data_IF_856987054839
#
_entry.id   IF_856987054839
#
_cell.length_a   1.000
_cell.length_b   1.000
_cell.length_c   1.000
_cell.angle_alpha   90.00
_cell.angle_beta   90.00
_cell.angle_gamma   90.00
#
_symmetry.space_group_name_H-M   'P 1'
#
loop_
_entity.id
_entity.type
_entity.pdbx_description
1 polymer ?
#
# COMPACT_ATOMS: atom_id res chain seq x y z
N UNK A 1 -11.97 -26.04 -13.65
CA UNK A 1 -12.47 -24.94 -12.79
C UNK A 1 -11.41 -23.87 -12.33
N UNK A 2 -10.75 -24.77 -11.40
CA UNK A 2 -9.55 -23.77 -10.76
C UNK A 2 -8.56 -22.64 -11.84
N UNK A 3 -8.26 -23.38 -12.72
CA UNK A 3 -7.66 -22.71 -13.68
C UNK A 3 -7.95 -21.64 -14.78
N UNK A 4 -9.76 -22.23 -14.99
CA UNK A 4 -10.77 -20.78 -15.61
C UNK A 4 -10.71 -19.73 -14.85
N UNK A 5 -11.14 -19.61 -13.52
CA UNK A 5 -10.87 -18.56 -12.04
C UNK A 5 -9.23 -18.29 -12.18
N UNK A 6 -8.41 -18.52 -11.94
CA UNK A 6 -7.31 -18.12 -12.35
C UNK A 6 -7.10 -17.80 -13.19
N UNK A 7 -7.38 -17.69 -14.46
CA UNK A 7 -7.17 -17.20 -16.19
C UNK A 7 -7.51 -15.31 -15.99
N UNK A 8 -8.90 -15.65 -15.59
CA UNK A 8 -10.02 -15.03 -15.29
C UNK A 8 -9.32 -13.55 -14.26
N UNK A 9 -9.22 -14.31 -13.08
CA UNK A 9 -8.28 -13.19 -12.13
C UNK A 9 -7.15 -12.32 -12.64
N UNK A 10 -6.21 -13.00 -13.88
CA UNK A 10 -5.22 -12.53 -14.75
C UNK A 10 -5.52 -11.39 -15.36
N UNK A 11 -6.49 -11.80 -15.78
CA UNK A 11 -7.04 -11.15 -17.00
C UNK A 11 -7.45 -9.40 -16.32
N UNK A 12 -8.27 -9.85 -15.23
CA UNK A 12 -8.68 -8.46 -14.91
C UNK A 12 -7.86 -7.94 -14.04
N UNK A 13 -7.07 -8.49 -13.46
CA UNK A 13 -5.56 -7.36 -12.96
C UNK A 13 -5.06 -7.03 -13.56
N UNK A 14 -5.12 -7.71 -15.04
CA UNK A 14 -4.63 -6.43 -16.42
C UNK A 14 -5.35 -5.53 -17.14
N UNK A 15 -6.27 -5.51 -16.62
CA UNK A 15 -7.53 -4.38 -17.51
C UNK A 15 -7.30 -3.52 -15.95
N UNK A 16 -7.87 -3.84 -15.18
CA UNK A 16 -7.12 -2.79 -13.57
C UNK A 16 -6.13 -2.08 -14.00
N UNK A 17 -5.03 -2.36 -14.15
CA UNK A 17 -3.86 -1.95 -14.22
C UNK A 17 -3.63 -0.96 -15.37
N UNK A 18 -3.86 -1.72 -16.53
CA UNK A 18 -4.16 -0.91 -17.78
C UNK A 18 -5.12 0.36 -17.43
N UNK A 19 -6.13 0.12 -17.00
CA UNK A 19 -7.06 1.63 -16.75
C UNK A 19 -6.61 2.79 -15.91
N UNK A 20 -5.88 2.03 -14.55
CA UNK A 20 -4.89 2.71 -13.50
C UNK A 20 -3.85 3.19 -14.17
N UNK A 21 -2.89 2.51 -15.22
CA UNK A 21 -2.20 3.29 -15.73
C UNK A 21 -2.60 4.61 -16.81
N UNK A 22 -3.76 3.97 -17.30
CA UNK A 22 -4.17 5.06 -18.32
C UNK A 22 -5.03 6.64 -17.39
N UNK A 23 -5.03 6.28 -16.43
CA UNK A 23 -5.79 7.22 -15.69
C UNK A 23 -4.93 8.20 -14.43
N UNK A 24 -3.50 7.15 -14.41
CA UNK A 24 -2.41 8.11 -14.20
C UNK A 24 -1.54 8.69 -15.06
N UNK A 25 -1.30 8.38 -16.15
CA UNK A 25 -0.79 9.20 -17.17
C UNK A 25 -1.65 10.20 -17.43
N UNK A 26 -3.19 10.40 -17.66
CA UNK A 26 -3.47 11.58 -17.33
C UNK A 26 -3.79 12.72 -16.79
N UNK A 27 -3.11 12.32 -15.40
CA UNK A 27 -2.80 12.81 -14.48
C UNK A 27 -1.17 13.80 -14.69
N UNK A 28 -0.84 13.19 -15.23
CA UNK A 28 0.70 13.40 -15.41
C UNK A 28 1.85 12.66 -14.54
N UNK A 29 1.58 11.35 -14.12
CA UNK A 29 2.39 11.35 -13.42
C UNK A 29 3.26 10.59 -13.60
N UNK A 30 4.73 10.06 -12.81
CA UNK A 30 5.86 9.45 -13.57
C UNK A 30 5.43 7.91 -13.59
N UNK A 31 4.51 7.41 -14.55
CA UNK A 31 4.37 6.08 -14.69
C UNK A 31 5.59 5.11 -15.50
N UNK A 32 5.90 4.05 -15.02
CA UNK A 32 6.37 3.03 -15.50
C UNK A 32 5.67 1.87 -15.60
N UNK A 33 4.81 2.08 -16.94
CA UNK A 33 3.54 0.51 -17.43
C UNK A 33 4.41 -0.62 -17.13
N UNK A 34 5.10 -0.73 -17.75
CA UNK A 34 6.29 -1.83 -17.52
C UNK A 34 6.27 -2.71 -16.04
N UNK A 35 6.61 -1.47 -15.80
CA UNK A 35 7.06 -2.35 -13.76
C UNK A 35 5.49 -2.47 -12.90
N UNK A 36 4.12 -1.78 -13.46
CA UNK A 36 3.51 -1.69 -12.57
C UNK A 36 2.74 -2.74 -13.43
N UNK A 37 2.63 -3.47 -14.30
CA UNK A 37 2.45 -4.39 -15.04
C UNK A 37 2.84 -5.97 -14.34
N UNK A 38 4.21 -5.71 -13.97
CA UNK A 38 4.73 -6.87 -13.37
C UNK A 38 4.98 -7.28 -11.99
N UNK A 39 4.42 -6.21 -11.47
CA UNK A 39 4.34 -6.29 -9.92
C UNK A 39 3.40 -6.65 -9.51
N UNK A 40 2.34 -5.89 -10.22
CA UNK A 40 0.63 -6.18 -10.01
C UNK A 40 0.47 -7.91 -10.48
N UNK A 41 0.81 -8.19 -11.57
CA UNK A 41 0.73 -9.64 -11.92
C UNK A 41 1.50 -10.76 -11.26
N UNK A 42 2.95 -10.44 -11.02
CA UNK A 42 3.49 -11.12 -9.81
C UNK A 42 2.92 -11.36 -8.47
N UNK A 43 2.04 -10.06 -8.08
CA UNK A 43 1.47 -10.29 -6.42
C UNK A 43 0.22 -11.09 -6.90
N UNK A 44 -0.63 -10.77 -7.88
CA UNK A 44 -1.58 -11.37 -8.45
C UNK A 44 -1.19 -13.02 -8.66
N UNK A 45 0.19 -13.59 -9.14
CA UNK A 45 0.02 -14.92 -8.51
C UNK A 45 0.16 -15.66 -7.81
N UNK A 46 1.45 -14.68 -6.74
CA UNK A 46 1.67 -14.55 -5.22
C UNK A 46 0.01 -15.20 -4.61
N UNK A 47 -1.21 -14.33 -5.03
CA UNK A 47 -2.75 -14.59 -4.02
C UNK A 47 -3.41 -15.57 -4.93
N UNK A 48 -3.00 -16.15 -6.12
CA UNK A 48 -3.16 -17.22 -6.54
C UNK A 48 -2.57 -18.80 -6.36
N UNK A 49 -1.76 -18.47 -5.42
CA UNK A 49 -0.94 -19.63 -4.66
C UNK A 49 -1.70 -19.73 -2.96
N UNK A 50 -1.36 -18.67 -2.80
CA UNK A 50 -1.95 -18.00 -1.13
C UNK A 50 -3.04 -18.53 -0.12
N UNK A 51 -3.81 -17.72 -1.47
CA UNK A 51 -5.44 -17.34 -1.18
C UNK A 51 -6.27 -18.51 -1.45
N UNK A 52 -7.21 -19.46 -0.67
CA UNK A 52 -8.17 -20.41 -1.01
C UNK A 52 -9.40 -19.82 -1.73
N UNK A 53 -9.98 -18.50 -1.34
CA UNK A 53 -11.51 -17.76 -1.83
C UNK A 53 -10.93 -17.16 -3.24
N UNK A 54 -12.06 -17.26 -3.59
CA UNK A 54 -11.80 -16.28 -5.12
C UNK A 54 -12.17 -14.48 -4.31
N UNK A 55 -12.94 -14.58 -3.16
CA UNK A 55 -13.09 -13.07 -2.95
C UNK A 55 -11.91 -12.67 -2.24
N UNK A 56 -11.09 -13.25 -1.50
CA UNK A 56 -9.51 -12.83 -0.54
C UNK A 56 -8.73 -12.36 -1.85
N UNK A 57 -8.75 -13.38 -2.50
CA UNK A 57 -8.17 -13.06 -4.30
C UNK A 57 -8.54 -11.25 -4.60
N UNK A 58 -9.78 -11.45 -4.81
CA UNK A 58 -10.35 -10.01 -5.66
C UNK A 58 -9.79 -8.80 -4.48
N UNK A 59 -10.04 -8.97 -3.13
CA UNK A 59 -9.59 -8.48 -1.97
C UNK A 59 -8.10 -7.73 -2.07
N UNK A 60 -7.44 -8.67 -2.39
CA UNK A 60 -5.84 -8.80 -1.82
C UNK A 60 -5.42 -7.98 -3.23
N UNK A 61 -6.37 -8.22 -5.03
CA UNK A 61 -5.67 -7.69 -6.01
C UNK A 61 -6.14 -6.23 -5.56
N UNK A 62 -7.36 -5.99 -5.57
CA UNK A 62 -7.57 -4.37 -4.98
C UNK A 62 -7.04 -3.60 -4.39
N UNK A 63 -6.21 -4.26 -2.52
CA UNK A 63 -5.93 -3.96 -1.96
C UNK A 63 -4.21 -3.32 -2.57
N UNK A 64 -3.85 -4.53 -3.52
CA UNK A 64 -2.31 -3.96 -3.96
C UNK A 64 -2.26 -2.57 -5.33
N UNK A 65 -3.44 -2.86 -5.85
CA UNK A 65 -3.73 -2.03 -6.70
C UNK A 65 -3.45 -0.18 -6.30
N UNK A 66 -4.78 -0.29 -5.08
CA UNK A 66 -4.47 1.12 -4.47
C UNK A 66 -3.32 1.55 -3.48
N UNK A 67 -3.00 0.51 -3.10
CA UNK A 67 -1.52 0.55 -2.69
C UNK A 67 0.03 1.31 -3.54
N UNK A 68 -0.37 0.89 -4.57
CA UNK A 68 1.08 0.90 -5.76
C UNK A 68 -0.14 2.53 -6.89
N UNK A 69 -1.39 2.47 -6.88
CA UNK A 69 -1.68 4.22 -6.84
C UNK A 69 -1.36 4.86 -5.64
N UNK A 70 -1.07 4.64 -4.79
CA UNK A 70 -0.69 5.50 -3.90
C UNK A 70 0.83 5.76 -3.62
N UNK A 71 1.61 4.83 -4.30
CA UNK A 71 3.10 4.94 -4.40
C UNK A 71 3.12 5.70 -5.54
N UNK A 72 2.50 5.26 -6.51
CA UNK A 72 3.15 6.45 -7.94
C UNK A 72 2.68 7.68 -7.28
N UNK A 73 1.66 7.93 -7.11
CA UNK A 73 1.07 9.58 -6.83
C UNK A 73 2.14 9.82 -5.86
N UNK A 74 2.75 9.81 -4.79
CA UNK A 74 3.66 9.97 -3.60
C UNK A 74 4.76 10.58 -4.31
N UNK A 75 5.29 9.30 -5.42
CA UNK A 75 6.56 9.98 -6.37
C UNK A 75 6.59 10.86 -7.39
N UNK A 76 5.45 11.05 -7.42
CA UNK A 76 5.06 12.10 -8.61
C UNK A 76 5.03 13.44 -8.02
N UNK A 77 3.88 13.44 -7.08
CA UNK A 77 3.51 14.84 -6.43
C UNK A 77 3.30 14.80 -4.97
N UNK A 78 4.44 14.25 -4.22
CA UNK A 78 4.67 13.99 -2.96
C UNK A 78 3.16 14.04 -2.07
N UNK A 79 1.96 14.23 -3.09
CA UNK A 79 0.67 13.88 -2.08
C UNK A 79 0.13 12.79 -2.66
N UNK A 80 -1.22 12.82 -1.62
CA UNK A 80 -1.82 11.25 -1.95
C UNK A 80 -3.56 11.83 -2.00
N UNK A 81 -4.55 11.24 -2.98
CA UNK A 81 -5.43 11.57 -2.71
C UNK A 81 -6.25 10.75 -1.47
N UNK A 82 -7.15 11.62 -0.87
CA UNK A 82 -7.74 11.05 0.28
C UNK A 82 -8.79 10.37 0.11
N UNK A 83 -9.37 9.67 -1.60
CA UNK A 83 -9.64 8.66 -1.48
C UNK A 83 -9.32 7.41 -1.58
N UNK A 84 -8.15 7.30 -1.59
CA UNK A 84 -7.46 6.01 -1.53
C UNK A 84 -7.46 5.44 -0.10
N UNK A 85 -7.69 6.11 1.12
CA UNK A 85 -7.81 5.79 2.23
C UNK A 85 -8.83 5.27 2.87
N UNK A 86 -10.25 5.79 1.92
CA UNK A 86 -11.77 5.90 1.95
C UNK A 86 -11.70 4.07 1.54
N UNK A 87 -11.02 3.82 -0.04
CA UNK A 87 -11.10 2.86 -0.29
C UNK A 87 -10.72 1.54 0.25
N UNK A 88 -9.66 1.80 0.89
CA UNK A 88 -8.74 0.45 1.85
C UNK A 88 -9.74 0.55 2.88
N UNK A 89 -10.41 1.17 3.59
CA UNK A 89 -11.76 1.12 4.57
C UNK A 89 -12.60 0.14 3.80
N UNK A 90 -13.03 0.48 2.75
CA UNK A 90 -14.22 0.23 1.83
C UNK A 90 -13.77 -1.54 1.71
N UNK A 91 -13.04 -1.62 1.25
CA UNK A 91 -11.94 -2.84 1.08
C UNK A 91 -12.08 -3.90 2.10
N UNK A 92 -11.85 -2.92 3.87
CA UNK A 92 -11.64 -4.13 4.63
C UNK A 92 -12.93 -4.23 5.56
N UNK A 93 -14.04 -3.81 5.24
CA UNK A 93 -15.26 -4.24 5.45
C UNK A 93 -15.82 -5.95 4.98
N UNK A 94 -15.52 -6.33 3.87
CA UNK A 94 -15.53 -7.59 4.23
C UNK A 94 -14.47 -8.59 5.24
N UNK A 95 -13.42 -7.97 5.64
CA UNK A 95 -12.51 -8.73 6.31
C UNK A 95 -12.76 -8.93 8.05
N UNK A 96 -14.06 -7.81 7.91
CA UNK A 96 -14.80 -7.87 9.54
C UNK A 96 -14.96 -9.15 10.26
N UNK A 97 -15.60 -10.18 9.08
CA UNK A 97 -15.30 -11.50 9.70
C UNK A 97 -14.14 -12.74 9.83
N UNK A 98 -12.74 -12.36 9.11
CA UNK A 98 -11.99 -13.28 9.02
C UNK A 98 -10.90 -12.66 9.71
N UNK A 99 -10.80 -11.41 10.26
CA UNK A 99 -9.67 -10.64 10.94
C UNK A 99 -10.34 -10.17 12.14
N UNK A 100 -11.16 -9.88 12.25
CA UNK A 100 -12.59 -9.39 13.37
C UNK A 100 -11.83 -8.30 13.97
N UNK A 101 -13.26 -7.28 13.86
CA UNK A 101 -13.11 -6.07 14.14
C UNK A 101 -12.63 -5.20 14.78
N UNK A 102 -11.97 -6.15 16.28
CA UNK A 102 -11.77 -5.67 17.22
C UNK A 102 -10.44 -5.91 17.08
N UNK A 103 -9.68 -6.61 15.89
CA UNK A 103 -7.96 -6.49 15.53
C UNK A 103 -8.12 -5.36 14.61
N UNK A 104 -8.90 -5.09 14.03
CA UNK A 104 -9.07 -4.00 13.15
C UNK A 104 -8.86 -2.69 13.70
N UNK A 105 -9.69 -2.29 14.90
CA UNK A 105 -10.39 -1.14 15.17
C UNK A 105 -8.95 -0.64 15.90
N UNK A 106 -8.26 -1.83 16.83
CA UNK A 106 -6.63 -2.14 17.82
C UNK A 106 -5.69 -2.24 16.27
N UNK A 107 -5.70 -2.32 15.67
CA UNK A 107 -5.03 -2.03 14.06
C UNK A 107 -4.65 -0.18 13.74
N UNK A 108 -5.72 0.36 13.37
CA UNK A 108 -6.05 1.57 13.09
C UNK A 108 -5.57 2.24 14.43
N UNK A 109 -5.94 2.17 15.50
CA UNK A 109 -5.34 3.15 16.83
C UNK A 109 -4.27 3.20 17.24
N UNK A 110 -3.66 1.65 17.24
CA UNK A 110 -2.19 1.66 17.28
C UNK A 110 -1.30 2.10 15.74
N UNK A 111 -1.78 2.43 14.55
CA UNK A 111 -0.79 3.31 14.20
C UNK A 111 -1.58 4.85 13.83
N UNK A 112 -2.68 5.10 13.91
CA UNK A 112 -3.05 6.49 13.99
C UNK A 112 -2.17 7.15 14.78
N UNK A 113 -2.69 6.76 16.53
CA UNK A 113 -2.05 7.72 17.39
C UNK A 113 -0.90 8.05 17.63
N UNK A 114 -0.09 7.03 17.14
CA UNK A 114 1.92 7.34 17.32
C UNK A 114 2.15 8.52 16.16
N UNK A 115 1.55 7.86 14.70
CA UNK A 115 1.97 8.73 14.03
C UNK A 115 1.56 10.07 14.15
N UNK A 116 0.56 10.18 14.44
CA UNK A 116 -0.13 11.96 14.95
C UNK A 116 0.52 12.53 15.71
N UNK A 117 1.04 11.89 16.47
CA UNK A 117 1.49 12.28 17.98
C UNK A 117 3.12 12.99 17.02
N UNK A 118 3.40 12.14 16.55
CA UNK A 118 5.22 12.47 15.84
C UNK A 118 4.92 13.60 15.28
N UNK A 119 4.19 13.61 14.22
CA UNK A 119 3.81 14.60 13.16
C UNK A 119 3.07 15.69 13.76
N UNK A 120 2.41 15.65 15.14
CA UNK A 120 2.31 17.50 15.68
C UNK A 120 3.24 17.66 16.44
N UNK A 121 4.49 16.72 17.36
CA UNK A 121 5.86 17.16 17.79
C UNK A 121 6.81 17.49 17.05
N UNK A 122 6.64 16.67 15.76
CA UNK A 122 8.47 17.13 14.82
C UNK A 122 7.63 17.79 13.90
N UNK A 123 6.73 18.48 13.47
CA UNK A 123 5.63 19.49 12.66
C UNK A 123 6.02 18.89 11.25
N UNK A 124 5.05 18.48 11.14
CA UNK A 124 5.13 17.99 9.73
C UNK A 124 6.40 16.43 9.19
N UNK A 125 6.22 15.77 10.23
CA UNK A 125 7.78 14.87 10.35
C UNK A 125 6.84 13.97 8.89
N UNK A 126 5.70 13.55 9.60
CA UNK A 126 4.84 12.76 8.57
C UNK A 126 3.61 13.33 7.57
N UNK A 127 3.53 12.81 6.38
CA UNK A 127 2.53 13.24 5.26
C UNK A 127 0.97 13.16 5.85
N UNK A 128 0.20 14.23 6.34
CA UNK A 128 -1.37 13.53 6.57
C UNK A 128 -1.74 12.63 5.38
N UNK A 129 -1.55 12.49 4.85
CA UNK A 129 -2.04 11.19 3.57
C UNK A 129 -1.40 9.96 4.07
N UNK A 130 -0.06 10.16 4.39
CA UNK A 130 0.86 8.85 4.94
C UNK A 130 0.03 8.10 5.52
N UNK A 131 -0.15 8.70 7.28
CA UNK A 131 -0.87 8.76 8.11
C UNK A 131 -2.30 7.99 7.73
N UNK A 132 -3.16 8.64 6.78
CA UNK A 132 -4.34 8.10 6.73
C UNK A 132 -4.38 6.86 6.25
N UNK A 133 -3.65 6.72 4.93
CA UNK A 133 -3.13 5.65 3.96
C UNK A 133 -2.98 4.23 4.50
N UNK A 134 -1.51 4.43 5.59
CA UNK A 134 -1.04 3.68 6.59
C UNK A 134 -1.76 3.04 7.38
N UNK A 135 -2.92 3.95 8.08
CA UNK A 135 -3.89 3.25 9.27
C UNK A 135 -4.61 2.22 8.25
N UNK A 136 -5.27 3.33 7.42
CA UNK A 136 -6.39 2.41 6.31
C UNK A 136 -5.57 1.19 6.24
N UNK A 137 -5.03 0.85 5.53
CA UNK A 137 -3.73 -0.52 5.35
C UNK A 137 -3.75 -1.38 6.31
N UNK A 138 -3.38 -0.91 7.53
CA UNK A 138 -3.45 -1.40 8.92
C UNK A 138 -4.61 -2.33 9.31
N UNK A 139 -5.79 -1.31 9.63
CA UNK A 139 -7.21 -1.85 9.65
C UNK A 139 -7.84 -2.47 8.70
N UNK A 140 -6.77 -3.26 7.68
CA UNK A 140 -7.26 -3.96 6.49
C UNK A 140 -6.75 -5.56 6.24
N UNK A 141 -5.63 -4.95 7.64
CA UNK A 141 -4.42 -6.55 7.77
C UNK A 141 -4.79 -6.75 8.88
N UNK A 142 -5.34 -5.96 9.98
CA UNK A 142 -5.75 -6.43 11.13
C UNK A 142 -4.86 -6.17 12.04
N UNK A 143 -3.89 -6.05 13.31
CA UNK A 143 -2.77 -5.70 14.16
C UNK A 143 -1.81 -6.52 13.64
N UNK A 144 -1.67 -7.82 13.76
CA UNK A 144 -0.38 -8.65 13.61
C UNK A 144 0.28 -8.39 12.30
N UNK A 145 -0.60 -8.73 11.20
CA UNK A 145 0.16 -8.04 9.91
C UNK A 145 0.31 -6.50 9.68
N UNK A 146 -0.58 -6.22 10.05
CA UNK A 146 -0.55 -4.08 10.03
C UNK A 146 0.72 -3.69 10.19
N UNK A 147 0.43 -4.13 11.54
CA UNK A 147 1.79 -3.53 12.50
C UNK A 147 3.31 -3.83 11.62
N UNK A 148 3.66 -5.09 11.94
CA UNK A 148 4.53 -5.85 10.71
C UNK A 148 4.76 -5.03 9.58
N UNK A 149 3.58 -5.28 9.11
CA UNK A 149 3.83 -4.25 7.75
C UNK A 149 4.62 -2.89 7.42
N UNK A 150 3.87 -2.17 8.43
CA UNK A 150 4.49 -0.72 8.70
C UNK A 150 5.79 -0.73 9.18
N UNK A 151 6.03 -1.50 10.43
CA UNK A 151 7.07 -1.28 10.98
C UNK A 151 8.63 -1.89 9.70
N UNK A 152 8.31 -3.03 9.12
CA UNK A 152 9.54 -3.02 7.27
C UNK A 152 9.09 -2.17 6.62
N UNK A 153 7.95 -1.56 6.47
CA UNK A 153 8.17 -0.30 5.66
C UNK A 153 8.94 1.23 5.96
N UNK A 154 8.60 1.44 7.39
CA UNK A 154 9.51 2.14 7.65
C UNK A 154 10.90 1.99 8.00
N UNK A 155 11.44 0.62 8.13
CA UNK A 155 12.72 0.36 8.25
C UNK A 155 13.49 0.28 6.75
N UNK A 156 12.90 -0.07 5.47
CA UNK A 156 12.98 0.22 4.43
C UNK A 156 13.24 1.97 4.39
N UNK A 157 12.55 2.20 4.70
CA UNK A 157 12.71 3.70 4.05
C UNK A 157 13.74 4.82 4.90
N UNK A 158 13.68 3.83 6.10
CA UNK A 158 14.85 4.79 6.96
C UNK A 158 16.20 3.85 6.16
N UNK A 159 16.32 2.86 6.22
CA UNK A 159 17.72 2.39 6.11
C UNK A 159 18.05 2.94 3.62
N UNK A 160 17.06 2.77 2.96
CA UNK A 160 17.03 3.11 1.79
C UNK A 160 17.49 5.15 1.81
N UNK A 161 16.86 5.83 2.28
CA UNK A 161 17.16 7.16 2.31
C UNK A 161 18.49 7.39 3.56
N UNK A 162 19.14 6.57 4.30
CA UNK A 162 20.15 6.95 4.96
C UNK A 162 21.51 6.16 3.72
N UNK A 163 21.07 5.11 3.00
CA UNK A 163 22.38 4.86 1.91
C UNK A 163 22.08 5.77 0.79
N UNK A 164 21.41 6.57 0.75
CA UNK A 164 20.66 7.86 -0.57
C UNK A 164 21.80 8.91 0.26
N UNK A 165 21.65 9.30 1.42
CA UNK A 165 22.40 10.46 1.75
C UNK A 165 23.59 10.35 1.91
N UNK A 166 24.42 9.01 2.03
CA UNK A 166 25.75 8.78 2.25
C UNK A 166 26.31 8.88 0.62
N UNK A 167 25.84 8.43 0.08
CA UNK A 167 26.29 8.28 -1.91
C UNK A 167 26.38 9.54 -2.08
N UNK A 168 25.14 10.62 -1.50
CA UNK A 168 24.77 11.90 -2.89
C UNK A 168 25.28 13.04 -1.98
N UNK A 169 25.89 12.85 -0.71
CA UNK A 169 26.24 14.00 -0.16
C UNK A 169 25.52 15.36 0.01
N UNK A 170 24.61 14.77 0.05
CA UNK A 170 23.52 15.86 0.23
C UNK A 170 23.20 16.20 1.35
N UNK A 171 23.42 17.72 2.24
CA UNK A 171 22.97 18.27 3.28
C UNK A 171 22.01 18.44 3.34
N UNK A 172 20.78 18.76 2.59
CA UNK A 172 19.32 18.93 2.76
C UNK A 172 17.98 18.53 2.78
N UNK A 173 17.59 18.46 3.33
CA UNK A 173 16.02 17.41 3.71
C UNK A 173 15.51 17.76 2.30
N UNK A 174 15.83 16.83 1.51
CA UNK A 174 14.59 16.63 1.12
C UNK A 174 13.22 16.05 0.59
N UNK A 175 12.08 16.34 0.61
CA UNK A 175 11.18 15.56 0.77
C UNK A 175 11.43 14.18 0.03
N UNK A 176 10.99 13.21 0.56
CA UNK A 176 10.66 11.92 0.20
C UNK A 176 9.43 11.24 -0.55
N UNK A 177 9.59 10.22 -0.95
CA UNK A 177 7.78 9.42 -0.99
C UNK A 177 8.06 8.76 -0.15
N UNK A 178 7.11 8.31 1.08
CA UNK A 178 7.53 7.59 2.04
C UNK A 178 6.61 6.01 1.51
N UNK A 179 5.42 6.62 0.99
CA UNK A 179 4.24 5.52 0.40
C UNK A 179 5.04 4.49 -0.69
N UNK A 180 5.84 4.52 -1.12
CA UNK A 180 6.20 3.16 -1.78
C UNK A 180 6.85 1.95 -0.56
N UNK A 181 7.68 2.76 0.13
CA UNK A 181 8.49 1.83 0.93
C UNK A 181 7.44 1.22 1.92
N UNK A 182 6.57 2.13 2.77
CA UNK A 182 5.34 1.58 3.01
C UNK A 182 4.05 0.62 3.03
N UNK A 183 4.00 0.76 1.25
CA UNK A 183 3.21 -0.43 0.22
C UNK A 183 3.80 -1.78 0.35
N UNK A 184 5.50 -1.27 0.15
CA UNK A 184 6.08 -2.94 -0.02
C UNK A 184 6.31 -3.36 1.36
N UNK A 185 6.17 -2.83 2.45
CA UNK A 185 5.94 -3.32 3.89
C UNK A 185 4.94 -3.99 4.25
N UNK A 186 3.45 -3.05 3.66
CA UNK A 186 2.19 -3.96 3.52
C UNK A 186 1.88 -5.34 3.01
N UNK A 187 2.44 -5.00 1.90
CA UNK A 187 2.72 -6.00 0.98
C UNK A 187 3.23 -7.42 1.61
N UNK A 188 4.01 -7.40 1.98
CA UNK A 188 4.64 -8.19 2.93
C UNK A 188 3.96 -9.03 4.05
N UNK A 189 3.41 -7.72 4.41
CA UNK A 189 2.76 -8.28 5.68
C UNK A 189 1.20 -9.18 5.53
N UNK A 190 0.79 -8.46 4.43
CA UNK A 190 -0.27 -9.41 3.51
C UNK A 190 0.15 -10.76 3.56
N UNK A 191 1.50 -11.83 3.63
CA UNK A 191 1.68 -12.54 3.41
C UNK A 191 1.88 -13.40 4.30
N UNK A 192 2.14 -12.80 5.57
CA UNK A 192 2.56 -13.45 6.90
C UNK A 192 1.42 -14.08 7.75
#
# INVERSE_FOLDING_TARGET
MKLFIYAAMMILTLGITGIMNSAMKKRNFKVNTWLNVLMTSALTVLLLVTEDTSMAILQGIAFFHVLLFASVQDISTHEADDSLWVMLLILAIPNMETVGLLSMAFAGVMLFLPQLIVSMICKNAIGGADIKISTAAAVFLGVTRGLVGFIIGLTLAVIIQSIYKKVKHEGERKAFALMPYLSIGFAIGYFI
#
